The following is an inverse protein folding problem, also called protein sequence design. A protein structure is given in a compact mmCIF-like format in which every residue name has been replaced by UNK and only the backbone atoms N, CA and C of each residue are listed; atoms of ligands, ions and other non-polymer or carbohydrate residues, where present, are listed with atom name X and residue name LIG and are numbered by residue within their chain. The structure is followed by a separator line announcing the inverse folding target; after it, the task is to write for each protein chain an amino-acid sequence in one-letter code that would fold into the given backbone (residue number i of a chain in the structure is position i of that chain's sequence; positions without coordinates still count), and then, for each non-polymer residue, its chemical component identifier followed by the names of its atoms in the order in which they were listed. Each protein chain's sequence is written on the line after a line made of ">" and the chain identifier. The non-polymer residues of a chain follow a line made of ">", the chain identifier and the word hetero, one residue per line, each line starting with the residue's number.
data_IF_311620466013
#
_entry.id   IF_311620466013
#
_cell.length_a   1.000
_cell.length_b   1.000
_cell.length_c   1.000
_cell.angle_alpha   90.00
_cell.angle_beta   90.00
_cell.angle_gamma   90.00
#
_symmetry.space_group_name_H-M   'P 1'
#
loop_
_entity.id
_entity.type
_entity.pdbx_description
1 polymer ?
#
# COMPACT_ATOMS: atom_id res chain seq x y z
N UNK A 1 10.72 -59.10 6.39
CA UNK A 1 10.68 -60.95 7.16
C UNK A 1 12.01 -60.15 7.39
N UNK A 2 12.18 -60.51 8.61
CA UNK A 2 13.88 -59.93 9.62
C UNK A 2 14.52 -61.71 9.55
N UNK A 3 15.75 -61.50 8.99
CA UNK A 3 16.70 -62.58 9.17
C UNK A 3 16.41 -63.35 10.87
N UNK A 4 16.93 -64.57 10.75
CA UNK A 4 16.04 -65.55 12.05
C UNK A 4 17.29 -64.82 12.98
N UNK A 5 18.46 -64.71 12.86
CA UNK A 5 19.38 -64.17 13.28
C UNK A 5 19.27 -62.65 13.74
N UNK A 6 18.38 -61.59 13.60
CA UNK A 6 18.50 -60.43 13.70
C UNK A 6 17.65 -60.11 14.97
N UNK A 7 17.96 -59.45 15.82
CA UNK A 7 17.21 -59.20 16.95
C UNK A 7 16.92 -57.44 17.00
N UNK A 8 15.86 -57.16 17.25
CA UNK A 8 15.24 -56.02 17.42
C UNK A 8 15.80 -55.05 18.61
N UNK A 9 17.29 -54.49 18.63
CA UNK A 9 17.20 -53.80 19.87
C UNK A 9 16.33 -52.45 20.60
N UNK A 10 16.06 -51.63 19.34
CA UNK A 10 14.99 -51.09 19.67
C UNK A 10 14.00 -50.78 18.40
N UNK A 11 12.92 -49.87 19.05
CA UNK A 11 12.26 -49.08 17.86
C UNK A 11 12.35 -47.78 18.57
N UNK A 12 12.36 -46.47 17.93
CA UNK A 12 12.04 -45.05 18.04
C UNK A 12 11.71 -44.63 17.47
N UNK A 13 10.84 -43.71 17.50
CA UNK A 13 10.07 -43.96 18.86
C UNK A 13 9.32 -45.07 18.61
N UNK A 14 9.04 -45.00 19.81
CA UNK A 14 8.01 -46.87 20.55
C UNK A 14 6.56 -46.14 20.83
N UNK A 15 6.35 -44.85 20.50
CA UNK A 15 4.84 -44.30 20.62
C UNK A 15 4.41 -44.10 19.23
N UNK A 16 3.62 -44.20 18.29
CA UNK A 16 3.45 -43.49 16.98
C UNK A 16 1.97 -42.63 17.50
N UNK A 17 1.93 -41.36 17.99
CA UNK A 17 0.95 -40.88 17.91
C UNK A 17 0.10 -40.42 16.52
N UNK A 18 -1.07 -41.06 16.37
CA UNK A 18 -2.32 -41.05 15.12
C UNK A 18 -3.26 -39.84 15.74
N UNK A 19 -3.33 -38.84 14.83
CA UNK A 19 -4.74 -37.86 15.63
C UNK A 19 -5.30 -37.97 14.94
N UNK A 20 -6.48 -38.80 14.77
CA UNK A 20 -7.57 -38.68 13.44
C UNK A 20 -8.65 -37.85 14.55
N UNK A 21 -8.63 -36.42 13.46
CA UNK A 21 -10.02 -36.22 13.47
C UNK A 21 -11.03 -36.13 12.78
N UNK A 22 -12.54 -36.00 13.53
CA UNK A 22 -13.73 -36.15 12.69
C UNK A 22 -14.03 -34.72 12.61
N UNK A 23 -13.33 -33.72 12.41
CA UNK A 23 -13.94 -32.55 12.67
C UNK A 23 -14.34 -31.55 11.56
N UNK A 24 -15.55 -30.94 11.57
CA UNK A 24 -15.83 -30.27 10.35
C UNK A 24 -14.58 -29.45 9.94
N UNK A 25 -14.78 -29.55 8.13
CA UNK A 25 -13.56 -28.59 7.74
C UNK A 25 -13.93 -27.15 8.38
N UNK A 26 -12.73 -26.44 8.04
CA UNK A 26 -13.00 -25.10 7.97
C UNK A 26 -12.44 -24.50 6.88
N UNK A 27 -12.62 -23.88 6.47
CA UNK A 27 -12.11 -22.80 5.81
C UNK A 27 -11.64 -21.35 6.02
N UNK A 28 -10.61 -21.44 6.11
CA UNK A 28 -9.57 -19.76 6.77
C UNK A 28 -8.41 -19.27 5.60
N UNK A 29 -8.59 -17.92 5.16
CA UNK A 29 -7.91 -17.27 4.57
C UNK A 29 -6.09 -17.80 4.65
N UNK A 30 -5.25 -17.57 3.63
CA UNK A 30 -3.68 -17.54 3.92
C UNK A 30 -3.25 -16.29 3.83
N UNK A 31 -2.27 -15.86 5.09
CA UNK A 31 -1.91 -14.95 4.93
C UNK A 31 -0.11 -15.34 5.02
N UNK A 32 0.98 -14.38 4.45
CA UNK A 32 2.20 -14.41 3.94
C UNK A 32 3.04 -14.59 5.38
N UNK A 33 3.64 -15.31 5.44
CA UNK A 33 4.65 -14.99 6.94
C UNK A 33 6.13 -14.64 6.03
N UNK A 34 6.10 -13.95 5.64
CA UNK A 34 8.04 -13.75 4.81
C UNK A 34 7.63 -12.15 4.04
N UNK A 35 8.95 -12.29 3.86
CA UNK A 35 9.16 -10.58 3.22
C UNK A 35 9.92 -10.23 2.02
N UNK A 36 9.42 -9.39 1.23
CA UNK A 36 9.75 -9.54 -0.43
C UNK A 36 10.62 -8.09 -0.35
N UNK A 37 11.55 -8.02 -0.35
CA UNK A 37 12.41 -6.94 -0.90
C UNK A 37 12.82 -6.71 -2.28
N UNK A 38 12.25 -5.64 -2.61
CA UNK A 38 12.64 -5.40 -4.11
C UNK A 38 14.26 -4.69 -4.33
N UNK A 39 15.12 -5.00 -5.46
CA UNK A 39 15.93 -4.26 -6.24
C UNK A 39 15.79 -2.81 -5.91
N UNK A 40 16.92 -2.03 -6.41
CA UNK A 40 17.01 -0.60 -6.88
C UNK A 40 16.65 -0.56 -7.55
N UNK A 41 15.28 0.79 -7.63
CA UNK A 41 14.72 1.14 -8.73
C UNK A 41 13.55 0.19 -9.06
N UNK A 42 12.80 -0.83 -8.23
CA UNK A 42 12.14 -1.32 -8.08
C UNK A 42 11.13 -1.64 -6.91
N UNK A 43 10.04 -1.75 -6.92
CA UNK A 43 9.12 -2.05 -5.61
C UNK A 43 8.07 -3.28 -5.84
N UNK A 44 8.15 -3.92 -4.81
CA UNK A 44 6.82 -4.78 -4.92
C UNK A 44 5.80 -4.24 -4.94
N UNK A 45 4.78 -4.23 -6.03
CA UNK A 45 3.72 -4.06 -6.07
C UNK A 45 2.23 -4.44 -5.82
N UNK A 46 2.45 -6.02 -5.86
CA UNK A 46 1.48 -6.74 -4.98
C UNK A 46 1.93 -8.01 -4.34
N UNK A 47 1.46 -8.47 -3.83
CA UNK A 47 2.05 -9.84 -3.21
C UNK A 47 0.41 -10.99 -3.10
N UNK A 48 0.09 -11.83 -3.88
CA UNK A 48 -0.94 -12.87 -4.13
C UNK A 48 -0.54 -14.02 -3.70
N UNK A 49 -1.63 -14.73 -3.15
CA UNK A 49 -1.30 -16.14 -2.76
C UNK A 49 -2.28 -17.24 -3.18
N UNK A 50 -1.81 -18.14 -3.95
CA UNK A 50 -2.86 -18.66 -4.93
C UNK A 50 -2.56 -20.64 -4.29
N UNK A 51 -3.53 -20.91 -3.89
CA UNK A 51 -5.16 -20.21 -3.74
C UNK A 51 -4.39 -19.76 -2.08
N UNK A 52 -6.23 -18.57 -1.90
CA UNK A 52 -6.06 -17.58 -1.24
C UNK A 52 -6.19 -18.01 0.12
N UNK A 53 -6.81 -19.21 0.30
CA UNK A 53 -7.58 -19.78 1.06
C UNK A 53 -7.14 -21.11 1.28
N UNK A 54 -7.22 -22.02 2.22
CA UNK A 54 -7.20 -23.66 2.91
C UNK A 54 -8.11 -23.85 3.55
N UNK A 55 -8.54 -25.44 3.24
CA UNK A 55 -9.45 -25.97 4.23
C UNK A 55 -8.02 -26.52 5.35
N UNK A 56 -8.74 -26.35 6.77
CA UNK A 56 -8.07 -27.00 8.12
C UNK A 56 -9.31 -28.30 8.90
N UNK A 57 -8.16 -29.04 8.46
CA UNK A 57 -8.44 -30.59 9.57
C UNK A 57 -7.82 -30.45 11.03
N UNK A 58 -8.81 -29.97 12.21
CA UNK A 58 -8.49 -30.10 13.63
C UNK A 58 -9.27 -30.59 14.83
N UNK A 59 -9.35 -31.11 15.71
CA UNK A 59 -10.16 -30.58 16.80
C UNK A 59 -10.78 -29.73 16.99
N UNK A 60 -12.13 -29.80 17.31
CA UNK A 60 -12.70 -28.78 17.51
C UNK A 60 -12.62 -27.54 18.21
N UNK A 61 -11.49 -27.99 19.38
CA UNK A 61 -11.36 -26.73 20.31
C UNK A 61 -10.12 -25.78 19.98
N UNK A 62 -9.41 -26.46 19.08
CA UNK A 62 -7.97 -25.96 17.95
C UNK A 62 -8.97 -25.03 16.83
N UNK A 63 -9.82 -25.82 15.99
CA UNK A 63 -10.36 -25.30 15.06
C UNK A 63 -10.97 -23.56 15.22
N UNK A 64 -11.71 -23.52 16.22
CA UNK A 64 -11.78 -22.41 16.70
C UNK A 64 -10.94 -20.93 16.77
N UNK A 65 -9.69 -21.60 17.14
CA UNK A 65 -8.49 -20.07 17.75
C UNK A 65 -7.54 -20.26 16.38
N UNK A 66 -8.07 -21.19 15.10
CA UNK A 66 -7.43 -20.99 13.90
C UNK A 66 -7.98 -20.07 13.33
N UNK A 67 -7.88 -19.21 12.60
CA UNK A 67 -8.33 -17.51 12.12
C UNK A 67 -7.87 -17.60 10.37
N UNK A 68 -6.73 -17.84 10.60
CA UNK A 68 -5.81 -17.27 9.46
C UNK A 68 -4.55 -18.59 9.09
N UNK A 69 -3.99 -19.27 7.92
CA UNK A 69 -3.14 -20.06 8.31
C UNK A 69 -1.44 -19.27 7.31
N UNK A 70 -0.59 -18.97 7.87
CA UNK A 70 0.52 -18.86 7.30
C UNK A 70 1.61 -19.99 6.85
N UNK A 71 1.78 -19.15 6.01
CA UNK A 71 3.48 -19.55 4.91
C UNK A 71 4.31 -19.94 5.84
N UNK A 72 5.17 -20.84 5.95
CA UNK A 72 6.28 -20.75 6.38
C UNK A 72 7.11 -19.61 6.10
N UNK A 73 8.34 -18.58 6.90
CA UNK A 73 8.80 -17.78 6.87
C UNK A 73 9.69 -17.74 5.67
N UNK A 74 10.43 -16.82 4.88
CA UNK A 74 10.80 -16.33 4.16
C UNK A 74 11.27 -15.51 3.44
N UNK A 75 12.58 -15.03 3.29
CA UNK A 75 13.28 -13.67 3.39
C UNK A 75 13.49 -13.78 1.47
N UNK A 76 12.69 -12.55 0.36
CA UNK A 76 13.40 -12.81 -0.69
C UNK A 76 14.31 -11.18 -0.91
N UNK A 77 15.14 -10.80 -1.00
CA UNK A 77 16.28 -9.81 -1.21
C UNK A 77 16.01 -9.42 -2.90
N UNK A 78 16.62 -8.38 -3.31
CA UNK A 78 16.67 -8.05 -4.93
C UNK A 78 15.95 -8.57 -5.96
N UNK A 79 14.86 -8.31 -5.32
CA UNK A 79 13.72 -9.08 -6.42
C UNK A 79 13.76 -8.09 -7.51
N UNK A 80 13.78 -8.09 -8.87
CA UNK A 80 13.79 -7.49 -9.89
C UNK A 80 12.76 -7.27 -11.20
N UNK A 81 11.99 -8.77 -10.46
CA UNK A 81 11.15 -9.58 -11.75
C UNK A 81 9.84 -10.02 -10.76
N UNK A 82 8.57 -10.54 -11.51
CA UNK A 82 7.77 -10.74 -10.83
C UNK A 82 8.31 -12.38 -10.53
N UNK A 83 8.08 -13.11 -9.28
CA UNK A 83 8.45 -14.13 -8.56
C UNK A 83 7.41 -14.68 -8.49
N UNK A 84 7.38 -16.19 -8.67
CA UNK A 84 6.38 -16.85 -7.86
C UNK A 84 7.34 -18.40 -7.90
N UNK A 85 6.72 -18.58 -5.81
CA UNK A 85 7.34 -19.85 -5.77
C UNK A 85 6.30 -20.40 -4.45
N UNK A 86 6.21 -21.98 -4.80
CA UNK A 86 6.32 -22.62 -3.96
C UNK A 86 6.44 -22.56 -2.63
N UNK A 87 5.29 -22.53 -1.66
CA UNK A 87 5.93 -22.52 -0.37
C UNK A 87 4.73 -23.24 0.75
N UNK A 88 5.58 -24.25 1.50
CA UNK A 88 4.64 -24.53 2.67
C UNK A 88 3.89 -24.06 3.65
N UNK A 89 2.93 -24.14 4.33
CA UNK A 89 2.06 -23.66 5.19
C UNK A 89 3.23 -23.77 6.69
N UNK A 90 2.97 -23.17 7.73
CA UNK A 90 3.06 -23.60 9.02
C UNK A 90 3.07 -24.64 9.59
N UNK A 91 3.74 -25.66 9.45
CA UNK A 91 2.86 -26.72 10.26
C UNK A 91 2.40 -26.76 12.05
N UNK A 92 1.61 -26.73 12.00
CA UNK A 92 0.95 -26.33 13.88
C UNK A 92 0.54 -27.81 14.31
N UNK A 93 0.80 -28.49 15.37
CA UNK A 93 0.51 -29.68 16.15
C UNK A 93 -1.01 -30.36 16.10
N UNK A 94 -1.29 -31.22 15.40
CA UNK A 94 -2.52 -31.66 15.69
C UNK A 94 -3.48 -31.06 14.11
N UNK A 95 -2.95 -30.35 13.33
CA UNK A 95 -3.81 -29.15 12.41
C UNK A 95 -3.05 -30.20 11.11
N UNK A 96 -3.87 -29.96 10.29
CA UNK A 96 -3.77 -30.09 8.22
C UNK A 96 -4.37 -29.48 7.72
N UNK A 97 -3.30 -28.89 7.11
CA UNK A 97 -3.93 -27.72 5.74
C UNK A 97 -4.21 -28.60 4.54
N UNK A 98 -5.38 -28.30 4.04
CA UNK A 98 -5.06 -28.78 2.58
C UNK A 98 -5.58 -27.68 1.76
N UNK A 99 -5.08 -27.60 0.62
CA UNK A 99 -3.76 -27.77 0.62
C UNK A 99 -2.37 -27.73 1.35
N UNK A 100 -1.18 -27.87 1.87
CA UNK A 100 -0.26 -27.82 2.76
C UNK A 100 0.72 -26.82 2.21
N UNK A 101 0.61 -26.55 0.82
CA UNK A 101 1.33 -25.50 0.49
C UNK A 101 0.63 -24.38 -0.29
N UNK A 102 1.28 -23.13 -0.89
CA UNK A 102 0.34 -22.35 -1.39
C UNK A 102 1.72 -21.86 -2.49
N UNK A 103 1.44 -21.34 -3.13
CA UNK A 103 2.01 -20.45 -4.42
C UNK A 103 2.15 -18.83 -3.99
N UNK A 104 3.13 -18.19 -3.87
CA UNK A 104 3.40 -16.94 -3.69
C UNK A 104 3.80 -16.19 -4.32
N UNK A 105 3.12 -15.32 -5.07
CA UNK A 105 3.56 -14.59 -6.22
C UNK A 105 3.78 -13.11 -5.70
N UNK A 106 4.95 -12.48 -5.75
CA UNK A 106 5.23 -11.37 -5.37
C UNK A 106 5.59 -10.84 -7.08
N UNK A 107 4.28 -9.74 -7.36
CA UNK A 107 4.61 -8.87 -8.42
C UNK A 107 5.47 -7.63 -8.20
N UNK A 108 6.79 -7.32 -8.84
CA UNK A 108 7.50 -6.48 -8.62
C UNK A 108 7.31 -5.32 -9.91
N UNK A 109 7.37 -4.24 -9.53
CA UNK A 109 7.32 -3.19 -11.04
C UNK A 109 8.46 -2.04 -10.54
N UNK A 110 9.00 -1.12 -11.69
CA UNK A 110 10.06 -0.41 -11.45
C UNK A 110 9.37 0.87 -11.56
N UNK A 111 10.19 1.78 -10.35
CA UNK A 111 9.78 2.97 -10.11
C UNK A 111 10.41 4.14 -11.97
N UNK A 112 9.35 5.35 -11.72
CA UNK A 112 9.96 6.16 -12.95
C UNK A 112 9.68 7.37 -12.23
N UNK A 113 10.22 8.40 -12.16
CA UNK A 113 10.07 9.84 -12.62
C UNK A 113 9.28 10.13 -13.63
N UNK A 114 8.00 11.06 -13.08
CA UNK A 114 7.25 11.86 -13.43
C UNK A 114 7.22 13.46 -12.88
N UNK A 115 7.72 14.42 -13.41
CA UNK A 115 7.27 15.87 -13.08
C UNK A 115 5.93 16.52 -13.95
N UNK A 116 5.49 17.18 -13.21
CA UNK A 116 4.06 17.82 -13.56
C UNK A 116 3.72 19.17 -13.40
N UNK A 117 3.43 20.15 -13.84
CA UNK A 117 3.15 21.69 -13.75
C UNK A 117 1.22 21.60 -13.02
N UNK A 118 1.69 21.62 -11.96
CA UNK A 118 0.51 21.40 -10.78
C UNK A 118 0.06 23.48 -10.54
N UNK A 119 -1.00 23.58 -10.86
CA UNK A 119 -1.41 25.10 -10.01
C UNK A 119 -1.11 25.21 -8.37
N UNK A 120 -0.56 26.36 -8.03
CA UNK A 120 -0.57 26.79 -6.55
C UNK A 120 -1.96 27.35 -6.62
N UNK A 121 -2.89 27.19 -5.14
CA UNK A 121 -4.17 27.29 -4.81
C UNK A 121 -4.15 27.66 -3.53
N UNK A 122 -5.23 28.84 -3.04
CA UNK A 122 -5.38 29.52 -1.99
C UNK A 122 -6.15 28.89 -0.91
N UNK A 123 -6.24 28.48 -0.01
CA UNK A 123 -7.29 27.70 0.93
C UNK A 123 -7.17 28.29 1.27
N UNK A 124 -9.12 28.18 2.11
CA UNK A 124 -9.62 28.90 3.39
C UNK A 124 -9.63 30.78 2.78
N UNK A 125 -9.15 31.06 1.74
CA UNK A 125 -9.29 32.40 1.69
C UNK A 125 -10.64 33.28 1.81
N UNK A 126 -10.95 33.98 2.40
CA UNK A 126 -12.30 34.97 2.77
C UNK A 126 -12.66 35.71 1.44
N UNK A 127 -14.70 35.28 1.14
CA UNK A 127 -14.93 36.21 -0.03
C UNK A 127 -14.30 37.28 -0.16
N UNK A 128 -14.34 37.90 -1.85
CA UNK A 128 -13.46 38.74 -2.34
C UNK A 128 -11.76 39.47 -2.00
N UNK A 129 -11.02 38.07 -1.41
CA UNK A 129 -9.62 37.90 -1.34
C UNK A 129 -9.23 36.72 -2.00
N UNK A 130 -8.52 36.77 -3.41
CA UNK A 130 -7.71 35.99 -4.22
C UNK A 130 -6.27 35.80 -3.89
N UNK A 131 -5.76 34.86 -4.03
CA UNK A 131 -4.22 34.98 -4.02
C UNK A 131 -3.72 34.55 -4.95
N UNK A 132 -2.79 35.36 -5.50
CA UNK A 132 -1.91 35.19 -6.36
C UNK A 132 -0.42 35.11 -6.24
N UNK A 133 0.31 34.03 -6.74
CA UNK A 133 1.56 33.38 -6.47
C UNK A 133 2.17 33.69 -7.86
N UNK A 134 3.83 33.70 -7.63
CA UNK A 134 4.77 33.73 -8.60
C UNK A 134 5.80 32.80 -8.68
N UNK A 135 5.72 31.61 -9.26
CA UNK A 135 4.98 31.18 -10.34
C UNK A 135 3.96 31.31 -10.01
N UNK A 136 2.71 30.92 -10.72
CA UNK A 136 1.28 30.48 -10.53
C UNK A 136 0.95 29.02 -10.64
N UNK A 137 2.00 28.16 -11.19
CA UNK A 137 2.54 26.47 -10.93
C UNK A 137 3.10 26.48 -10.65
N UNK A 138 4.20 25.40 -10.07
CA UNK A 138 4.63 24.69 -9.65
C UNK A 138 5.12 23.46 -10.13
N UNK A 139 6.93 23.01 -10.37
CA UNK A 139 6.86 21.66 -10.65
C UNK A 139 6.48 20.63 -9.49
N UNK A 140 5.69 19.57 -9.53
CA UNK A 140 5.63 18.62 -8.57
C UNK A 140 6.48 17.46 -9.19
N UNK A 141 7.91 17.08 -8.63
CA UNK A 141 8.42 15.25 -8.80
C UNK A 141 8.28 14.50 -8.15
N UNK A 142 7.47 13.32 -8.54
CA UNK A 142 6.73 11.98 -7.93
C UNK A 142 7.67 11.34 -8.97
N UNK A 143 7.57 9.61 -7.62
CA UNK A 143 7.79 8.31 -8.26
C UNK A 143 7.08 7.76 -8.36
N UNK A 144 5.92 7.18 -9.49
CA UNK A 144 5.21 6.07 -9.82
C UNK A 144 5.85 4.95 -10.88
N UNK A 145 4.92 4.27 -10.02
CA UNK A 145 5.32 2.55 -11.16
C UNK A 145 4.77 2.78 -12.49
N UNK A 146 5.31 2.30 -13.02
CA UNK A 146 5.21 2.33 -15.11
C UNK A 146 3.70 2.35 -15.42
N UNK A 147 3.20 1.36 -14.80
CA UNK A 147 1.80 0.75 -14.86
C UNK A 147 0.71 1.99 -14.51
N UNK A 148 0.82 2.53 -13.46
CA UNK A 148 0.18 4.07 -13.22
C UNK A 148 0.70 5.22 -13.65
N UNK A 149 1.75 5.35 -14.39
CA UNK A 149 2.29 6.76 -15.30
C UNK A 149 1.73 7.37 -16.04
N UNK A 150 0.47 6.78 -16.49
CA UNK A 150 -0.36 7.48 -17.54
C UNK A 150 -1.25 8.00 -16.83
N UNK A 151 -1.92 7.55 -15.68
CA UNK A 151 -2.79 7.59 -14.91
C UNK A 151 -3.03 9.02 -13.75
N UNK A 152 -1.88 9.01 -13.25
CA UNK A 152 -1.67 10.11 -12.55
C UNK A 152 -1.10 11.50 -13.22
N UNK A 153 -2.20 12.43 -13.33
CA UNK A 153 -2.20 13.46 -13.69
C UNK A 153 -1.88 14.57 -12.59
N UNK A 154 -1.62 16.15 -13.46
CA UNK A 154 -1.92 17.04 -12.57
C UNK A 154 -2.88 17.33 -11.44
N UNK A 155 -4.20 16.89 -11.98
CA UNK A 155 -6.02 17.36 -11.58
C UNK A 155 -6.02 16.21 -9.91
N UNK A 156 -4.97 15.16 -9.50
CA UNK A 156 -4.57 14.44 -8.55
C UNK A 156 -3.80 15.14 -7.35
N UNK A 157 -3.04 16.65 -7.56
CA UNK A 157 -2.55 16.83 -7.07
C UNK A 157 -3.28 18.14 -6.46
N UNK A 158 -2.92 18.85 -5.18
CA UNK A 158 -3.46 20.05 -4.81
C UNK A 158 -2.26 20.48 -4.00
N UNK A 159 -1.67 21.76 -4.38
CA UNK A 159 -0.86 22.29 -3.63
C UNK A 159 -1.00 23.45 -3.47
N UNK A 160 -1.14 24.24 -2.26
CA UNK A 160 -2.05 25.11 -1.83
C UNK A 160 -1.19 25.58 -0.61
N UNK A 161 -1.79 26.66 -0.08
CA UNK A 161 -1.18 28.33 0.69
C UNK A 161 -2.53 27.88 1.76
N UNK A 162 -2.68 28.06 2.68
CA UNK A 162 -3.53 28.41 4.11
C UNK A 162 -3.73 29.79 3.97
N UNK A 163 -4.97 30.26 4.06
CA UNK A 163 -5.12 31.23 4.58
C UNK A 163 -4.32 32.13 5.61
N UNK A 164 -4.57 30.87 6.95
CA UNK A 164 -4.14 31.51 8.21
C UNK A 164 -2.22 31.50 8.08
N UNK A 165 -1.56 30.78 7.08
CA UNK A 165 -0.12 30.47 6.93
C UNK A 165 0.24 32.02 5.97
N UNK A 166 -0.30 32.67 5.31
CA UNK A 166 -0.23 33.83 5.11
C UNK A 166 -0.50 35.09 5.96
N UNK A 167 -1.59 34.97 6.52
CA UNK A 167 -1.56 36.02 7.84
C UNK A 167 -0.19 35.95 8.84
N UNK A 168 -0.07 34.91 9.33
CA UNK A 168 1.06 34.41 10.06
C UNK A 168 2.64 34.78 9.63
N UNK A 169 2.68 34.85 8.25
CA UNK A 169 3.95 35.04 7.84
C UNK A 169 4.12 36.72 7.45
N UNK A 170 5.44 36.82 8.22
CA UNK A 170 6.09 38.44 7.85
C UNK A 170 7.29 38.12 6.99
N UNK A 171 7.75 37.47 6.29
CA UNK A 171 8.41 36.50 4.82
C UNK A 171 7.95 37.13 3.52
N UNK A 172 8.16 37.98 2.44
CA UNK A 172 7.88 37.91 1.34
C UNK A 172 7.11 36.67 0.25
N UNK A 173 7.95 35.45 0.97
CA UNK A 173 7.69 34.11 0.29
C UNK A 173 7.12 33.09 1.10
N UNK A 174 5.90 32.28 0.51
CA UNK A 174 4.91 31.78 1.01
C UNK A 174 5.89 30.01 0.85
N UNK A 175 5.96 29.07 1.91
CA UNK A 175 6.14 28.09 1.47
C UNK A 175 5.35 26.97 0.89
N UNK A 176 5.36 26.16 -0.21
CA UNK A 176 4.04 25.17 -0.61
C UNK A 176 4.11 24.02 0.47
N UNK A 177 2.49 23.77 0.35
CA UNK A 177 2.62 22.56 1.17
C UNK A 177 1.88 22.02 0.12
N UNK A 178 2.26 19.90 -0.21
CA UNK A 178 0.78 19.14 -0.79
C UNK A 178 -0.06 19.05 0.41
N UNK A 179 -1.02 18.84 -0.51
CA UNK A 179 -2.32 19.00 0.84
C UNK A 179 -3.21 17.63 0.01
N UNK A 180 -3.13 17.18 -0.88
CA UNK A 180 -3.29 15.76 -1.35
C UNK A 180 -2.16 15.50 -2.63
N UNK A 181 -2.07 14.28 -2.71
CA UNK A 181 -1.39 13.57 -3.62
C UNK A 181 -2.45 12.06 -3.66
N UNK A 182 -2.01 11.35 -4.68
CA UNK A 182 -2.51 10.11 -4.47
C UNK A 182 -1.82 8.83 -4.17
N UNK A 183 -1.95 7.46 -3.51
CA UNK A 183 -1.69 6.69 -2.40
C UNK A 183 -0.27 5.68 -3.86
N UNK A 184 -0.35 5.91 -5.14
CA UNK A 184 0.01 4.83 -6.07
C UNK A 184 1.57 6.13 -6.32
N UNK A 185 1.90 7.33 -6.16
CA UNK A 185 2.71 7.79 -6.15
C UNK A 185 4.09 8.28 -4.76
N UNK A 186 5.46 8.36 -4.86
CA UNK A 186 5.89 7.97 -3.63
C UNK A 186 7.43 9.23 -3.93
N UNK A 187 8.10 9.59 -2.97
CA UNK A 187 9.01 10.69 -2.97
C UNK A 187 8.75 12.15 -3.48
N UNK A 188 7.23 12.82 -3.13
CA UNK A 188 6.53 13.68 -3.82
C UNK A 188 7.75 15.14 -3.34
N UNK A 189 8.10 15.95 -4.49
CA UNK A 189 9.03 16.82 -4.21
C UNK A 189 8.62 17.95 -5.18
N UNK A 190 8.15 19.74 -4.52
CA UNK A 190 7.86 20.51 -5.21
C UNK A 190 9.05 21.60 -4.93
N UNK A 191 8.98 21.62 -6.57
CA UNK A 191 9.84 23.01 -6.77
C UNK A 191 9.80 24.10 -7.74
N UNK A 192 9.80 25.54 -7.49
CA UNK A 192 9.84 25.99 -6.04
C UNK A 192 9.42 25.35 -4.83
N UNK A 193 9.96 25.47 -3.66
CA UNK A 193 9.26 24.88 -2.31
C UNK A 193 9.14 25.95 -1.84
N UNK A 194 8.95 27.43 -2.33
CA UNK A 194 8.17 28.49 -2.16
C UNK A 194 8.26 29.39 -3.15
N UNK A 195 6.50 30.42 -2.83
CA UNK A 195 6.96 31.30 -3.82
C UNK A 195 6.71 32.75 -3.71
N UNK A 196 6.59 33.67 -4.13
CA UNK A 196 5.73 35.15 -3.80
C UNK A 196 4.71 35.40 -4.32
N UNK A 197 3.97 36.14 -3.28
CA UNK A 197 2.63 36.40 -3.33
C UNK A 197 2.45 37.75 -3.10
N UNK A 198 0.99 37.96 -3.54
CA UNK A 198 -0.14 38.78 -3.85
C UNK A 198 -1.41 38.56 -2.97
N UNK A 199 -2.15 39.29 -2.09
CA UNK A 199 -3.43 39.42 -1.81
C UNK A 199 -4.10 40.25 -2.96
N UNK A 200 -5.23 40.13 -3.65
CA UNK A 200 -5.98 40.51 -4.60
C UNK A 200 -7.33 41.05 -3.79
N UNK A 201 -7.93 42.15 -3.93
CA UNK A 201 -9.07 42.47 -3.68
C UNK A 201 -10.16 42.17 -4.50
N UNK A 202 -10.97 41.04 -4.78
CA UNK A 202 -12.18 41.36 -6.14
C UNK A 202 -13.14 42.19 -5.43
N UNK A 203 -13.38 43.35 -6.20
CA UNK A 203 -14.76 43.85 -5.82
C UNK A 203 -16.20 43.07 -6.46
N UNK A 204 -16.39 42.03 -5.13
CA UNK A 204 -17.58 41.60 -6.32
C UNK A 204 -18.98 42.59 -6.31
N UNK A 205 -19.33 43.19 -7.51
CA UNK A 205 -20.28 44.02 -8.14
C UNK A 205 -21.71 42.87 -7.59
N UNK A 206 -22.23 42.96 -6.82
CA UNK A 206 -23.55 42.45 -6.27
C UNK A 206 -24.84 42.78 -7.69
N UNK A 207 -25.14 41.92 -8.69
CA UNK A 207 -25.92 42.00 -9.36
C UNK A 207 -27.29 43.02 -8.71
N UNK A 208 -26.97 44.01 -9.92
CA UNK A 208 -28.09 44.92 -10.18
C UNK A 208 -29.52 44.50 -10.07
N UNK A 209 -29.84 44.42 -9.09
CA UNK A 209 -31.70 44.04 -9.09
C UNK A 209 -32.15 44.99 -9.65
N UNK A 210 -32.36 44.23 -11.37
CA UNK A 210 -33.14 45.15 -11.85
C UNK A 210 -34.78 45.45 -11.75
N UNK A 211 -35.28 46.84 -10.81
CA UNK A 211 -36.58 47.20 -10.38
C UNK A 211 -37.43 46.49 -12.11
N UNK A 212 -38.57 45.45 -11.75
CA UNK A 212 -39.63 45.53 -12.33
C UNK A 212 -40.45 46.53 -11.91
N UNK A 213 -40.65 48.00 -12.78
CA UNK A 213 -41.43 48.75 -12.33
C UNK A 213 -42.56 48.86 -13.79
N UNK A 214 -43.60 48.37 -13.93
CA UNK A 214 -44.96 48.95 -14.47
C UNK A 214 -45.44 47.84 -16.15
#
# INVERSE_FOLDING_TARGET
>A
QLNNSTQLLAVRPDTLDYIYSRGIPKKVPVAVGGEVSAGRQYYVSDIRVIPDSVVVYAPQGVLNTILTAYTQPFHWTNVTDTLKKHINLQKLHGVKFVPSSVDVVACVDMYSEKTLEVPVVGIGFPRGKVLRTFPSKVQVTVQVGLKNFKSVTEKDFLVGVSYADVIGNKSEKLPLTIKKYPDVVSHVRVTPSSVDYLIEQQIVSEPSKEKESE
#
